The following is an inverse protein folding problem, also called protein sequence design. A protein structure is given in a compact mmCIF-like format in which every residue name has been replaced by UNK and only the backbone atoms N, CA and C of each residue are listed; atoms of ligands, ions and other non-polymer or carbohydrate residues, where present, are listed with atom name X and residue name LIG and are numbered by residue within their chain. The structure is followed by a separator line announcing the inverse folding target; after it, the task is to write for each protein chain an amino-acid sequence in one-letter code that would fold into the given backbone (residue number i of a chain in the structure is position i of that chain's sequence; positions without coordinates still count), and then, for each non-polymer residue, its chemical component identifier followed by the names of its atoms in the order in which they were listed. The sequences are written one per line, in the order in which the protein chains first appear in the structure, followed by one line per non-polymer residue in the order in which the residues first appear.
data_IF_285715707127
#
_entry.id   IF_285715707127
#
_cell.length_a   1.000
_cell.length_b   1.000
_cell.length_c   1.000
_cell.angle_alpha   90.00
_cell.angle_beta   90.00
_cell.angle_gamma   90.00
#
_symmetry.space_group_name_H-M   'P 1'
#
loop_
_entity.id
_entity.type
_entity.pdbx_description
1 polymer ?
#
# COMPACT_ATOMS: atom_id res chain seq x y z
N UNK A 1 -4.69 19.64 42.57
CA UNK A 1 -4.81 19.04 40.63
C UNK A 1 -6.18 18.96 40.94
N UNK A 2 -7.51 20.02 41.26
CA UNK A 2 -8.74 19.36 41.12
C UNK A 2 -9.31 21.02 39.85
N UNK A 3 -8.46 21.95 40.38
CA UNK A 3 -8.78 23.26 39.15
C UNK A 3 -8.60 23.20 37.79
N UNK A 4 -7.84 22.53 37.34
CA UNK A 4 -7.39 22.32 36.28
C UNK A 4 -8.91 21.66 35.35
N UNK A 5 -9.44 20.47 36.42
CA UNK A 5 -10.29 19.72 35.59
C UNK A 5 -11.94 20.64 35.54
N UNK A 6 -12.52 21.63 36.32
CA UNK A 6 -13.08 22.53 36.14
C UNK A 6 -14.17 22.88 35.13
N UNK A 7 -13.04 23.56 33.76
CA UNK A 7 -13.83 23.37 32.64
C UNK A 7 -13.96 22.48 32.04
N UNK A 8 -13.50 21.32 32.01
CA UNK A 8 -13.68 20.18 31.56
C UNK A 8 -14.65 18.94 31.99
N UNK A 9 -15.58 19.23 32.95
CA UNK A 9 -16.81 18.41 33.67
C UNK A 9 -18.15 18.65 32.70
N UNK A 10 -18.64 19.91 31.97
CA UNK A 10 -19.77 19.49 31.52
C UNK A 10 -19.59 19.28 29.73
N UNK A 11 -17.75 19.45 29.45
CA UNK A 11 -17.49 19.02 27.57
C UNK A 11 -17.53 17.32 27.84
N UNK A 12 -17.32 17.02 29.05
CA UNK A 12 -17.04 15.71 29.06
C UNK A 12 -18.07 14.59 29.62
N UNK A 13 -19.03 15.28 30.62
CA UNK A 13 -20.40 14.92 30.38
C UNK A 13 -21.05 14.96 29.05
N UNK A 14 -21.15 16.39 27.96
CA UNK A 14 -22.02 16.26 26.34
C UNK A 14 -21.14 15.31 25.87
N UNK A 15 -19.55 15.17 25.67
CA UNK A 15 -19.16 13.93 24.90
C UNK A 15 -19.87 13.03 25.23
N UNK A 16 -19.61 12.54 26.57
CA UNK A 16 -20.17 10.86 27.04
C UNK A 16 -21.89 10.72 26.65
N UNK A 17 -22.69 11.97 26.65
CA UNK A 17 -23.88 11.77 26.01
C UNK A 17 -24.05 11.68 24.43
N UNK A 18 -22.75 12.05 23.89
CA UNK A 18 -22.50 12.28 22.21
C UNK A 18 -23.07 13.11 22.03
N UNK A 19 -23.10 14.44 22.92
CA UNK A 19 -23.41 15.62 22.15
C UNK A 19 -22.13 16.56 21.69
N UNK A 20 -21.28 15.96 21.93
CA UNK A 20 -20.03 16.93 21.50
C UNK A 20 -19.47 16.43 19.83
N UNK A 21 -18.87 17.89 19.25
CA UNK A 21 -18.74 17.65 18.09
C UNK A 21 -17.33 17.21 17.70
N UNK A 22 -16.88 16.72 16.63
CA UNK A 22 -15.82 15.52 16.86
C UNK A 22 -14.51 16.35 16.94
N UNK A 23 -14.26 17.52 16.86
CA UNK A 23 -13.17 18.66 17.19
C UNK A 23 -12.91 18.07 19.01
N UNK A 24 -14.05 18.61 19.11
CA UNK A 24 -13.75 18.28 20.80
C UNK A 24 -14.11 17.40 21.74
N UNK A 25 -14.62 15.87 20.77
CA UNK A 25 -14.40 15.02 21.18
C UNK A 25 -12.98 14.33 21.08
N UNK A 26 -11.79 14.75 20.07
CA UNK A 26 -10.42 14.84 19.96
C UNK A 26 -9.80 15.37 21.54
N UNK A 27 -10.32 16.82 21.47
CA UNK A 27 -9.97 17.07 22.77
C UNK A 27 -10.29 16.70 24.19
N UNK A 28 -11.55 16.19 24.20
CA UNK A 28 -11.47 15.50 25.35
C UNK A 28 -10.89 13.91 25.59
N UNK A 29 -10.59 13.52 24.45
CA UNK A 29 -10.25 11.94 24.80
C UNK A 29 -8.91 12.09 25.02
N UNK A 30 -8.12 13.12 24.36
CA UNK A 30 -6.69 13.93 24.95
C UNK A 30 -6.33 14.11 26.32
N UNK A 31 -7.67 14.93 26.59
CA UNK A 31 -7.93 15.22 27.81
C UNK A 31 -7.75 14.15 29.16
N UNK A 32 -8.55 13.16 28.89
CA UNK A 32 -9.21 11.70 29.39
C UNK A 32 -8.07 10.50 29.53
N UNK A 33 -6.91 10.95 27.99
CA UNK A 33 -5.42 9.83 28.45
C UNK A 33 -4.66 10.30 29.70
N UNK A 34 -4.69 11.64 30.27
CA UNK A 34 -3.90 12.61 30.81
C UNK A 34 -4.76 12.57 32.24
N UNK A 35 -5.95 12.79 32.46
CA UNK A 35 -6.79 13.28 33.65
C UNK A 35 -7.25 11.46 34.22
N UNK A 36 -6.40 10.79 35.01
CA UNK A 36 -7.47 9.96 36.34
C UNK A 36 -8.94 10.47 36.73
N UNK A 37 -9.14 11.29 36.96
CA UNK A 37 -10.40 11.72 37.74
C UNK A 37 -11.53 11.94 36.98
N UNK A 38 -11.12 12.76 35.65
CA UNK A 38 -12.29 12.75 34.86
C UNK A 38 -12.65 11.31 34.15
N UNK A 39 -11.81 10.56 33.93
CA UNK A 39 -11.83 9.27 33.94
C UNK A 39 -13.03 8.03 34.15
N UNK A 40 -12.20 8.33 35.87
CA UNK A 40 -12.81 7.89 36.98
C UNK A 40 -14.43 7.97 36.78
N UNK A 41 -14.59 10.11 37.16
CA UNK A 41 -16.48 9.59 36.40
C UNK A 41 -16.99 8.88 35.25
N UNK A 42 -16.08 8.91 33.92
CA UNK A 42 -16.71 8.47 32.85
C UNK A 42 -16.85 7.04 33.17
N UNK A 43 -16.34 6.06 34.19
CA UNK A 43 -15.77 4.68 33.99
C UNK A 43 -17.71 4.77 35.09
N UNK A 44 -17.97 5.68 36.32
CA UNK A 44 -18.96 5.63 37.02
C UNK A 44 -19.73 5.74 36.51
N UNK A 45 -20.43 6.73 35.34
CA UNK A 45 -21.61 7.26 34.40
C UNK A 45 -21.59 5.87 33.83
N UNK A 46 -20.60 5.22 33.22
CA UNK A 46 -20.55 3.80 32.21
C UNK A 46 -21.39 3.05 32.92
N UNK A 47 -21.01 2.81 34.20
CA UNK A 47 -21.61 1.72 35.46
C UNK A 47 -22.78 2.02 35.45
N UNK A 48 -23.25 3.18 35.67
CA UNK A 48 -24.79 3.55 35.82
C UNK A 48 -25.40 3.26 34.67
N UNK A 49 -25.26 3.17 33.41
CA UNK A 49 -25.73 3.52 32.57
C UNK A 49 -26.24 1.87 32.38
N UNK A 50 -24.95 1.02 32.57
CA UNK A 50 -25.00 -0.18 32.63
C UNK A 50 -25.76 -1.33 33.21
N UNK A 51 -26.37 -0.50 34.83
CA UNK A 51 -27.26 -0.94 35.67
C UNK A 51 -28.54 -0.18 35.20
N UNK A 52 -28.73 0.49 34.71
CA UNK A 52 -29.97 1.26 34.08
C UNK A 52 -30.57 0.01 33.35
N UNK A 53 -29.42 0.05 32.08
CA UNK A 53 -29.99 -1.17 30.49
C UNK A 53 -30.27 -2.38 31.69
N UNK A 54 -30.24 -3.15 32.97
CA UNK A 54 -30.55 -4.14 33.46
C UNK A 54 -31.49 -3.66 33.80
N UNK A 55 -32.03 -2.90 34.31
CA UNK A 55 -33.40 -2.51 35.20
C UNK A 55 -34.33 -2.39 33.55
N UNK A 56 -34.09 -1.87 32.57
CA UNK A 56 -34.87 -1.56 31.32
C UNK A 56 -34.01 -2.47 30.14
N UNK A 57 -34.32 -3.50 30.22
CA UNK A 57 -33.93 -4.34 28.33
C UNK A 57 -34.17 -3.58 27.21
N UNK A 58 -33.64 -3.29 26.70
CA UNK A 58 -34.05 -2.52 25.99
C UNK A 58 -34.26 -4.03 25.23
N UNK A 59 -35.19 -3.86 24.05
CA UNK A 59 -35.84 -4.32 23.06
C UNK A 59 -34.86 -3.97 21.64
N UNK A 60 -33.80 -4.77 21.47
CA UNK A 60 -32.97 -4.28 19.86
C UNK A 60 -34.23 -5.04 19.14
N UNK A 61 -34.77 -4.01 17.94
CA UNK A 61 -35.39 -4.65 17.21
C UNK A 61 -34.68 -5.90 16.09
N UNK A 62 -35.27 -6.90 15.54
CA UNK A 62 -34.44 -7.79 14.76
C UNK A 62 -34.41 -6.74 13.45
N UNK A 63 -34.57 -6.21 13.19
CA UNK A 63 -34.41 -5.31 11.85
C UNK A 63 -33.39 -4.39 12.08
N UNK A 64 -33.17 -3.68 13.37
CA UNK A 64 -31.61 -3.18 14.06
C UNK A 64 -30.45 -3.93 13.67
N UNK A 65 -30.74 -5.42 14.42
CA UNK A 65 -29.75 -6.09 14.63
C UNK A 65 -29.65 -6.59 13.00
N UNK A 66 -29.98 -6.74 12.25
CA UNK A 66 -29.88 -7.32 10.81
C UNK A 66 -29.30 -6.24 10.09
N UNK A 67 -29.87 -5.06 10.29
CA UNK A 67 -28.97 -3.93 9.73
C UNK A 67 -27.34 -3.55 10.26
N UNK A 68 -27.23 -3.80 11.60
CA UNK A 68 -25.47 -3.57 11.88
C UNK A 68 -25.18 -4.71 11.56
N UNK A 69 -26.07 -6.07 11.51
CA UNK A 69 -24.56 -7.36 10.79
C UNK A 69 -24.26 -7.25 9.57
N UNK A 70 -25.34 -6.97 8.68
CA UNK A 70 -24.79 -6.40 7.30
C UNK A 70 -23.86 -5.29 6.95
N UNK A 71 -23.75 -4.33 7.81
CA UNK A 71 -22.89 -3.08 7.63
C UNK A 71 -21.94 -4.12 8.61
N UNK A 72 -21.50 -4.71 8.93
CA UNK A 72 -20.34 -5.13 9.33
C UNK A 72 -19.77 -6.07 8.96
N UNK A 73 -20.59 -7.12 8.16
CA UNK A 73 -19.75 -7.79 7.13
C UNK A 73 -19.50 -6.96 5.70
N UNK A 74 -20.41 -6.12 5.38
CA UNK A 74 -19.96 -5.35 4.17
C UNK A 74 -18.77 -4.91 4.57
N UNK A 75 -18.34 -3.88 5.89
CA UNK A 75 -17.04 -3.52 6.33
C UNK A 75 -15.63 -4.76 6.14
N UNK A 76 -16.21 -5.82 6.85
CA UNK A 76 -15.34 -6.82 6.63
C UNK A 76 -14.89 -7.41 5.54
N UNK A 77 -15.75 -7.71 4.83
CA UNK A 77 -15.91 -7.87 3.29
C UNK A 77 -14.93 -7.05 2.21
N UNK A 78 -14.74 -5.78 2.81
CA UNK A 78 -14.35 -4.62 1.80
C UNK A 78 -12.90 -4.27 2.41
N UNK A 79 -12.37 -4.86 3.40
CA UNK A 79 -11.27 -4.52 4.36
C UNK A 79 -10.12 -6.11 3.44
N UNK A 80 -11.14 -7.05 3.86
CA UNK A 80 -10.30 -8.88 3.36
C UNK A 80 -10.03 -8.42 1.54
N UNK A 81 -10.87 -7.96 0.70
CA UNK A 81 -11.00 -7.62 -0.52
C UNK A 81 -9.74 -6.68 -0.66
N UNK A 82 -9.73 -5.22 0.23
CA UNK A 82 -8.35 -4.56 0.10
C UNK A 82 -7.03 -5.51 0.05
N UNK A 83 -6.99 -6.16 0.84
CA UNK A 83 -5.76 -6.80 1.71
C UNK A 83 -5.16 -7.92 0.72
N UNK A 84 -6.44 -9.01 0.18
CA UNK A 84 -6.45 -9.95 -1.22
C UNK A 84 -6.08 -9.03 -1.85
N UNK A 85 -6.42 -8.12 -2.82
CA UNK A 85 -6.08 -7.33 -3.83
C UNK A 85 -4.69 -7.05 -3.63
N UNK A 86 -4.09 -6.59 -2.78
CA UNK A 86 -2.83 -5.61 -2.16
C UNK A 86 -1.90 -7.32 -2.81
N UNK A 87 -2.13 -8.43 -1.85
CA UNK A 87 -1.09 -9.61 -1.58
C UNK A 87 -1.27 -10.15 -3.00
N UNK A 88 -2.08 -9.90 -3.72
CA UNK A 88 -2.46 -10.47 -5.63
C UNK A 88 -0.99 -10.30 -6.23
N UNK A 89 -1.15 -8.55 -6.05
CA UNK A 89 -0.24 -7.67 -6.15
C UNK A 89 1.30 -7.46 -5.82
N UNK A 90 1.16 -8.05 -4.71
CA UNK A 90 2.96 -8.03 -4.16
C UNK A 90 3.39 -9.50 -4.71
N UNK A 91 2.41 -10.40 -4.89
CA UNK A 91 2.74 -11.81 -4.93
C UNK A 91 3.41 -11.89 -6.97
N UNK A 92 2.28 -11.63 -7.87
CA UNK A 92 2.43 -11.13 -8.88
C UNK A 92 3.87 -10.38 -9.56
N UNK A 93 3.91 -9.24 -8.63
CA UNK A 93 5.71 -8.48 -8.87
C UNK A 93 6.67 -9.49 -8.30
N UNK A 94 6.64 -10.01 -7.33
CA UNK A 94 7.47 -11.21 -6.69
C UNK A 94 7.34 -12.16 -7.98
N UNK A 95 6.77 -12.64 -8.18
CA UNK A 95 7.21 -13.80 -9.65
C UNK A 95 7.66 -13.36 -10.38
N UNK A 96 7.35 -12.07 -11.12
CA UNK A 96 7.71 -11.35 -12.35
C UNK A 96 9.45 -10.85 -12.13
N UNK A 97 9.76 -10.47 -10.51
CA UNK A 97 10.83 -10.45 -10.54
C UNK A 97 11.56 -11.32 -10.45
N UNK A 98 11.40 -12.79 -9.42
CA UNK A 98 11.69 -13.84 -9.38
C UNK A 98 12.30 -14.24 -11.02
N UNK A 99 11.51 -14.45 -12.40
CA UNK A 99 11.26 -14.84 -13.49
C UNK A 99 11.81 -13.88 -14.57
N UNK A 100 12.58 -12.63 -14.05
CA UNK A 100 13.25 -11.60 -14.69
C UNK A 100 14.76 -11.75 -14.14
N UNK A 101 15.12 -12.18 -13.26
CA UNK A 101 16.65 -12.26 -12.13
C UNK A 101 16.74 -13.94 -12.32
N UNK A 102 15.85 -15.03 -12.71
CA UNK A 102 15.99 -16.21 -13.28
C UNK A 102 16.40 -15.85 -14.85
N UNK A 103 15.96 -15.50 -16.04
CA UNK A 103 16.30 -14.81 -16.75
C UNK A 103 17.40 -14.61 -17.07
N UNK A 104 17.84 -13.37 -16.31
CA UNK A 104 19.23 -13.25 -16.62
C UNK A 104 20.38 -13.73 -15.81
N UNK A 105 20.26 -14.63 -14.98
CA UNK A 105 21.30 -15.66 -14.59
C UNK A 105 21.16 -16.48 -15.63
N UNK A 106 20.45 -17.21 -16.60
CA UNK A 106 20.21 -17.90 -17.69
C UNK A 106 21.14 -17.26 -18.70
N UNK A 107 20.75 -16.57 -18.77
CA UNK A 107 21.47 -15.19 -19.53
C UNK A 107 22.74 -15.42 -19.92
N UNK A 108 23.63 -15.02 -18.83
CA UNK A 108 25.19 -14.26 -18.11
C UNK A 108 25.57 -16.49 -18.34
N UNK A 109 24.92 -17.30 -18.02
CA UNK A 109 25.38 -18.61 -17.81
C UNK A 109 25.23 -18.83 -19.48
N UNK A 110 24.46 -19.13 -20.54
CA UNK A 110 24.19 -20.05 -21.45
C UNK A 110 24.73 -18.92 -22.58
N UNK A 111 24.50 -17.46 -22.59
CA UNK A 111 25.69 -16.50 -23.75
C UNK A 111 26.91 -16.97 -22.96
N UNK A 112 27.71 -17.81 -23.46
CA UNK A 112 28.83 -17.47 -23.89
C UNK A 112 29.01 -15.66 -24.95
N UNK A 113 29.90 -15.27 -24.68
CA UNK A 113 29.66 -13.92 -25.21
C UNK A 113 30.49 -14.79 -26.83
N UNK A 114 29.48 -15.04 -27.43
CA UNK A 114 29.83 -15.20 -29.11
C UNK A 114 30.53 -14.32 -29.76
N UNK A 115 31.99 -14.53 -29.55
CA UNK A 115 32.76 -13.13 -30.42
C UNK A 115 32.28 -12.75 -31.36
N UNK A 116 31.49 -11.42 -31.06
CA UNK A 116 31.10 -10.85 -32.33
C UNK A 116 32.38 -10.89 -32.92
N UNK A 117 33.16 -11.52 -33.57
CA UNK A 117 34.44 -11.31 -34.53
C UNK A 117 34.75 -10.24 -34.94
N UNK A 118 35.21 -8.99 -33.92
CA UNK A 118 35.97 -8.25 -34.33
C UNK A 118 36.85 -8.50 -35.25
N UNK A 119 36.76 -8.41 -36.79
CA UNK A 119 37.45 -8.74 -37.84
C UNK A 119 39.47 -8.33 -37.27
N UNK A 120 40.12 -8.83 -36.94
CA UNK A 120 41.66 -8.20 -36.74
C UNK A 120 41.68 -7.07 -37.29
N UNK A 121 42.16 -6.19 -36.63
CA UNK A 121 42.92 -4.79 -37.39
C UNK A 121 43.10 -5.07 -38.63
N UNK A 122 44.73 -5.73 -38.87
CA UNK A 122 44.69 -6.63 -39.76
C UNK A 122 43.88 -7.22 -41.27
N UNK A 123 42.80 -7.69 -40.62
CA UNK A 123 41.98 -8.18 -41.85
C UNK A 123 41.23 -6.92 -42.34
N UNK A 124 41.47 -6.01 -41.59
CA UNK A 124 40.35 -4.40 -42.05
C UNK A 124 41.82 -3.88 -43.38
N UNK A 125 42.91 -3.98 -42.87
CA UNK A 125 43.74 -3.28 -43.63
C UNK A 125 44.37 -3.71 -44.48
N UNK A 126 44.16 -5.66 -44.88
CA UNK A 126 44.46 -6.18 -45.68
C UNK A 126 42.90 -6.05 -46.43
N UNK A 127 42.06 -6.19 -46.33
CA UNK A 127 40.63 -6.03 -47.39
C UNK A 127 40.73 -4.60 -48.18
N UNK A 128 41.24 -3.57 -47.31
CA UNK A 128 41.41 -2.04 -48.07
C UNK A 128 42.43 -2.06 -48.61
N UNK A 129 43.57 -3.19 -48.27
CA UNK A 129 45.04 -2.51 -49.56
C UNK A 129 44.47 -3.90 -51.02
N UNK A 130 43.68 -4.89 -50.23
CA UNK A 130 43.05 -5.68 -51.57
C UNK A 130 42.40 -4.42 -52.94
N UNK A 131 41.53 -3.45 -52.20
CA UNK A 131 40.47 -2.85 -52.65
C UNK A 131 41.08 -1.69 -53.67
N UNK A 132 42.45 -1.20 -52.83
CA UNK A 132 43.83 -0.32 -53.84
C UNK A 132 44.53 -0.84 -54.62
N UNK A 133 44.74 -2.02 -54.68
CA UNK A 133 45.50 -2.91 -55.53
C UNK A 133 45.04 -3.12 -56.67
N UNK A 134 43.41 -3.30 -56.25
CA UNK A 134 42.68 -3.94 -57.50
C UNK A 134 42.80 -2.92 -59.04
N UNK A 135 43.45 -3.83 -60.27
CA UNK A 135 43.43 -2.69 -61.13
C UNK A 135 42.39 -2.00 -61.82
N UNK A 136 41.99 -1.23 -62.08
CA UNK A 136 40.61 -0.94 -62.72
C UNK A 136 40.07 -1.34 -64.03
N UNK A 137 39.32 -2.63 -63.73
CA UNK A 137 39.32 -3.25 -64.83
C UNK A 137 38.49 -1.53 -65.98
N UNK A 138 39.53 -2.05 -67.10
CA UNK A 138 39.23 -1.16 -68.68
C UNK A 138 37.79 -1.54 -68.90
N UNK A 139 37.31 -0.35 -68.78
CA UNK A 139 35.75 0.22 -69.28
C UNK A 139 35.68 0.00 -70.87
N UNK A 140 34.83 -1.38 -71.25
CA UNK A 140 35.24 -1.46 -72.74
C UNK A 140 34.35 -0.28 -73.39
N UNK A 141 35.39 0.88 -74.00
CA UNK A 141 34.73 2.20 -74.88
C UNK A 141 33.35 1.53 -76.08
N UNK A 142 32.05 2.18 -75.56
CA UNK A 142 30.94 1.95 -76.32
C UNK A 142 31.31 2.58 -77.79
N UNK A 143 31.13 1.72 -78.40
CA UNK A 143 31.39 2.00 -80.14
C UNK A 143 29.69 2.30 -80.20
N UNK A 144 29.70 4.22 -81.56
CA UNK A 144 28.39 4.16 -81.51
C UNK A 144 27.28 2.91 -82.21
#
# INVERSE_FOLDING_TARGET
MIEACSKWGPRVSAWFDGEASELEAREIRTHLRDCGGCRAAVNEWGAQRDLFAEIQPAQVSEVALARMTRRFESGLAAEVHGMSTALRLWTTAAAVLLLALAGSFVADRVFLPGEAMAATPRDIDQAVQEILERPLATVPAKSQ
#
